data_IF_127937281271
#
_entry.id   IF_127937281271
#
_cell.length_a   1.000
_cell.length_b   1.000
_cell.length_c   1.000
_cell.angle_alpha   90.00
_cell.angle_beta   90.00
_cell.angle_gamma   90.00
#
_symmetry.space_group_name_H-M   'P 1'
#
loop_
_entity.id
_entity.type
_entity.pdbx_description
1 polymer ?
#
# COMPACT_ATOMS: atom_id res chain seq x y z
N UNK A 1 -2.42 2.41 12.15
CA UNK A 1 -2.82 3.48 11.29
C UNK A 1 -1.71 2.95 10.36
N UNK A 2 -2.29 3.22 8.90
CA UNK A 2 -1.23 3.06 8.19
C UNK A 2 -0.74 4.23 8.17
N UNK A 3 0.64 4.20 7.49
CA UNK A 3 1.56 5.23 6.56
C UNK A 3 1.60 5.07 5.39
N UNK A 4 1.39 6.00 4.39
CA UNK A 4 1.89 5.23 3.07
C UNK A 4 2.91 6.59 2.72
N UNK A 5 3.98 5.96 1.86
CA UNK A 5 5.20 6.97 1.36
C UNK A 5 6.63 6.32 1.32
N UNK A 6 7.26 6.83 -0.04
CA UNK A 6 8.29 5.52 -0.08
C UNK A 6 9.65 6.46 -0.10
N UNK A 7 9.26 7.84 0.52
CA UNK A 7 10.54 9.01 0.95
C UNK A 7 10.42 8.85 2.83
N UNK A 8 11.77 9.83 2.74
CA UNK A 8 12.48 10.02 4.09
C UNK A 8 11.29 10.36 5.48
N UNK A 9 10.60 11.02 4.73
CA UNK A 9 9.58 11.27 5.89
C UNK A 9 8.35 10.57 6.04
N UNK A 10 7.99 9.79 5.32
CA UNK A 10 7.27 8.55 5.72
C UNK A 10 7.64 7.73 6.43
N UNK A 11 9.22 7.36 6.30
CA UNK A 11 9.98 6.44 7.40
C UNK A 11 10.00 7.34 8.71
N UNK A 12 10.32 8.69 8.99
CA UNK A 12 10.27 9.41 10.06
C UNK A 12 8.90 9.32 11.03
N UNK A 13 7.69 9.49 10.17
CA UNK A 13 6.60 9.63 10.70
C UNK A 13 6.31 8.42 11.07
N UNK A 14 6.21 7.09 10.54
CA UNK A 14 6.31 6.20 11.54
C UNK A 14 6.81 5.38 12.48
N UNK A 15 8.14 5.88 12.44
CA UNK A 15 9.63 5.41 14.22
C UNK A 15 8.20 6.74 15.11
N UNK A 16 8.43 7.73 14.65
CA UNK A 16 7.51 8.73 15.98
C UNK A 16 6.17 8.00 16.69
N UNK A 17 5.45 7.52 15.76
CA UNK A 17 3.74 7.18 15.78
C UNK A 17 4.42 5.72 16.74
N UNK A 18 4.97 5.12 16.42
CA UNK A 18 5.92 3.86 16.99
C UNK A 18 6.17 4.14 18.72
N UNK A 19 7.09 4.77 18.54
CA UNK A 19 8.21 4.55 19.67
C UNK A 19 7.78 6.12 20.60
N UNK A 20 6.87 7.01 20.28
CA UNK A 20 6.83 8.28 20.90
C UNK A 20 4.93 7.76 21.20
N UNK A 21 4.61 8.17 20.16
CA UNK A 21 3.22 7.73 20.25
C UNK A 21 2.30 6.12 20.71
N UNK A 22 2.99 5.54 20.60
CA UNK A 22 2.90 3.96 20.95
C UNK A 22 1.61 3.60 19.97
N UNK A 23 1.99 3.93 19.23
CA UNK A 23 0.16 3.65 17.95
C UNK A 23 0.94 2.29 17.24
N UNK A 24 0.26 1.48 16.82
CA UNK A 24 0.00 0.35 15.75
C UNK A 24 -0.10 0.85 14.73
N UNK A 25 1.19 1.12 13.85
CA UNK A 25 1.55 1.36 12.49
C UNK A 25 2.34 0.19 11.45
N UNK A 26 1.40 0.61 9.76
CA UNK A 26 2.21 -0.80 9.00
C UNK A 26 2.52 0.47 7.90
N UNK A 27 3.91 0.73 7.50
CA UNK A 27 4.39 1.51 6.60
C UNK A 27 4.27 0.97 5.46
N UNK A 28 3.42 1.06 4.30
CA UNK A 28 3.48 0.71 3.04
C UNK A 28 4.48 1.89 2.26
N UNK A 29 5.73 1.04 1.64
CA UNK A 29 6.13 1.55 0.65
C UNK A 29 5.92 1.24 -1.22
N UNK A 30 5.21 1.88 -1.72
CA UNK A 30 4.62 1.40 -3.13
C UNK A 30 6.03 1.45 -3.71
N UNK A 31 6.60 -0.21 -4.07
CA UNK A 31 7.88 -0.45 -4.85
C UNK A 31 7.47 0.38 -6.41
N UNK A 32 8.51 1.65 -6.90
CA UNK A 32 8.71 2.46 -7.39
C UNK A 32 8.44 1.33 -8.91
N UNK A 33 7.41 1.60 -9.61
CA UNK A 33 6.69 0.97 -10.83
C UNK A 33 8.23 0.87 -11.86
N UNK A 34 8.50 -0.23 -12.30
CA UNK A 34 9.68 -0.81 -12.96
C UNK A 34 9.61 -2.21 -12.93
N UNK A 35 8.77 -3.14 -14.14
CA UNK A 35 9.22 -4.41 -14.11
C UNK A 35 8.67 -4.78 -15.40
N UNK A 36 8.97 -3.62 -16.44
CA UNK A 36 9.02 -4.17 -18.09
C UNK A 36 10.75 -5.01 -18.15
N UNK A 37 10.53 -5.73 -17.65
CA UNK A 37 12.19 -7.02 -17.92
C UNK A 37 11.48 -8.08 -16.07
N UNK A 38 12.31 -9.04 -17.03
CA UNK A 38 12.36 -10.38 -15.96
C UNK A 38 12.63 -10.84 -14.36
N UNK A 39 11.86 -9.93 -13.64
CA UNK A 39 12.16 -9.97 -12.06
C UNK A 39 12.54 -11.03 -11.79
N UNK A 40 14.11 -11.57 -11.31
CA UNK A 40 13.84 -12.68 -10.40
C UNK A 40 13.26 -12.16 -9.01
N UNK A 41 12.01 -12.85 -8.71
CA UNK A 41 10.99 -12.40 -7.45
C UNK A 41 11.73 -12.72 -6.29
N UNK A 42 12.41 -12.05 -5.70
CA UNK A 42 13.49 -11.75 -4.45
C UNK A 42 11.94 -12.50 -3.51
N UNK A 43 11.90 -12.94 -2.66
CA UNK A 43 10.75 -13.42 -1.46
C UNK A 43 10.34 -12.19 -0.79
N UNK A 44 9.47 -11.57 -1.04
CA UNK A 44 9.00 -10.63 0.27
C UNK A 44 8.77 -11.13 1.41
N UNK A 45 9.27 -11.26 2.24
CA UNK A 45 9.76 -11.58 3.78
C UNK A 45 8.76 -10.51 4.39
N UNK A 46 7.28 -10.20 4.61
CA UNK A 46 6.38 -9.60 4.87
C UNK A 46 5.49 -10.63 5.16
N UNK A 47 4.71 -10.39 6.76
CA UNK A 47 3.23 -10.85 6.55
C UNK A 47 2.62 -9.97 6.46
N UNK A 48 1.72 -10.68 5.30
CA UNK A 48 0.65 -9.78 4.66
C UNK A 48 -0.58 -9.87 5.51
N UNK A 49 -0.94 -8.44 5.91
CA UNK A 49 -2.07 -8.11 6.81
C UNK A 49 -3.53 -7.92 6.14
N UNK A 50 -4.24 -8.75 6.20
CA UNK A 50 -5.58 -8.52 5.37
C UNK A 50 -6.64 -7.23 6.29
N UNK A 51 -6.83 -6.37 5.49
CA UNK A 51 -7.80 -5.71 6.20
C UNK A 51 -9.45 -6.03 6.26
N UNK A 52 -10.22 -6.61 7.38
CA UNK A 52 -11.62 -6.82 7.05
C UNK A 52 -12.38 -5.51 6.95
N UNK A 53 -13.85 -5.68 6.34
CA UNK A 53 -14.35 -4.88 6.12
C UNK A 53 -14.90 -3.76 7.32
N UNK A 54 -14.99 -4.25 8.70
CA UNK A 54 -15.15 -3.55 9.48
C UNK A 54 -13.93 -2.59 10.27
N UNK A 55 -12.79 -3.13 9.69
CA UNK A 55 -11.52 -1.69 10.25
C UNK A 55 -11.69 -0.43 9.60
N UNK A 56 -11.25 -0.17 10.82
CA UNK A 56 -10.89 1.64 10.04
C UNK A 56 -9.45 1.99 10.41
N UNK A 57 -9.27 2.40 9.21
CA UNK A 57 -7.97 2.79 8.29
C UNK A 57 -7.53 4.22 8.65
N UNK A 58 -7.12 4.92 9.30
CA UNK A 58 -6.50 6.13 8.79
C UNK A 58 -5.10 6.14 8.14
N UNK A 59 -5.02 6.79 6.99
CA UNK A 59 -3.93 6.68 6.47
C UNK A 59 -3.31 8.00 6.29
N UNK A 60 -1.83 7.49 6.73
CA UNK A 60 -1.21 9.42 6.54
C UNK A 60 -0.23 9.05 5.50
N UNK A 61 -0.27 10.16 4.53
CA UNK A 61 0.64 10.32 3.32
C UNK A 61 1.29 11.24 2.92
N UNK A 62 2.65 11.59 2.50
CA UNK A 62 2.77 12.87 1.93
C UNK A 62 1.82 13.16 0.77
N UNK A 63 2.13 14.92 0.20
CA UNK A 63 1.33 15.04 -1.49
C UNK A 63 1.21 14.45 -2.36
N UNK A 64 3.11 13.81 -2.41
CA UNK A 64 3.20 12.74 -3.59
C UNK A 64 2.96 11.51 -3.46
N UNK A 65 2.71 10.71 -1.81
CA UNK A 65 2.58 9.52 -1.54
C UNK A 65 1.36 9.31 -1.76
N UNK A 66 0.16 10.37 -1.41
CA UNK A 66 -1.28 10.20 -1.57
C UNK A 66 -1.68 10.42 -3.34
N UNK A 67 -0.96 11.44 -3.97
CA UNK A 67 -0.82 11.33 -5.32
C UNK A 67 -1.20 10.06 -6.26
N UNK A 68 0.16 9.25 -5.61
CA UNK A 68 0.61 7.80 -6.48
C UNK A 68 -0.56 6.78 -5.91
N UNK A 69 -0.95 6.67 -4.54
CA UNK A 69 -2.16 5.65 -3.98
C UNK A 69 -3.46 5.96 -4.78
N UNK A 70 -3.42 7.04 -4.63
CA UNK A 70 -4.95 7.68 -5.79
C UNK A 70 -4.48 7.09 -7.03
N UNK A 71 -3.56 7.18 -8.11
CA UNK A 71 -3.66 7.44 -8.92
C UNK A 71 -3.13 5.77 -9.69
N UNK A 72 -3.01 4.97 -7.85
CA UNK A 72 -2.98 3.55 -8.40
C UNK A 72 -4.53 2.59 -8.39
N UNK A 73 -5.40 3.69 -8.09
CA UNK A 73 -7.14 2.82 -8.27
C UNK A 73 -7.14 1.71 -8.65
N UNK A 74 -7.29 0.81 -8.23
CA UNK A 74 -7.61 -0.55 -8.86
C UNK A 74 -8.54 -0.48 -10.11
N UNK A 75 -8.56 -0.34 -10.99
CA UNK A 75 -9.55 -0.36 -11.80
C UNK A 75 -10.40 -1.59 -11.67
N UNK A 76 -11.65 -1.44 -11.06
CA UNK A 76 -12.76 -2.31 -10.74
C UNK A 76 -12.91 -2.49 -12.46
N UNK A 77 -12.55 -3.75 -12.78
CA UNK A 77 -13.37 -3.82 -14.25
C UNK A 77 -14.65 -4.79 -13.76
N UNK A 78 -16.02 -4.41 -13.47
CA UNK A 78 -17.23 -4.83 -13.78
C UNK A 78 -17.12 -6.10 -14.91
N UNK A 79 -16.44 -6.33 -15.91
CA UNK A 79 -16.85 -7.14 -17.42
C UNK A 79 -16.38 -8.06 -17.08
N UNK A 80 -15.34 -9.14 -16.50
CA UNK A 80 -14.72 -10.29 -16.18
C UNK A 80 -15.65 -11.71 -16.23
N UNK A 81 -17.24 -11.11 -15.93
CA UNK A 81 -18.00 -12.35 -15.60
C UNK A 81 -18.55 -12.56 -16.72
N UNK A 82 -18.97 -12.46 -17.89
CA UNK A 82 -19.45 -12.58 -19.43
C UNK A 82 -18.47 -13.38 -20.36
N UNK A 83 -18.24 -14.50 -20.16
CA UNK A 83 -17.64 -15.73 -21.22
C UNK A 83 -17.55 -16.41 -20.72
N UNK A 84 -19.08 -17.72 -20.20
CA UNK A 84 -19.01 -18.69 -20.39
C UNK A 84 -20.68 -19.35 -20.50
N UNK A 85 -20.49 -18.66 -21.38
CA UNK A 85 -21.89 -19.67 -22.52
C UNK A 85 -21.93 -19.01 -23.90
N UNK A 86 -21.06 -19.45 -24.68
CA UNK A 86 -21.76 -20.54 -25.73
C UNK A 86 -20.56 -20.98 -26.59
#
# INVERSE_FOLDING_TARGET
MIVCGDDALAHRLATELRDVYRERVVLVRPGGGAAAGPRLAVPVQGRASVLLPDDRVVVAATRRGLAELLGRHPQHDPGAVRQEQQ
#
